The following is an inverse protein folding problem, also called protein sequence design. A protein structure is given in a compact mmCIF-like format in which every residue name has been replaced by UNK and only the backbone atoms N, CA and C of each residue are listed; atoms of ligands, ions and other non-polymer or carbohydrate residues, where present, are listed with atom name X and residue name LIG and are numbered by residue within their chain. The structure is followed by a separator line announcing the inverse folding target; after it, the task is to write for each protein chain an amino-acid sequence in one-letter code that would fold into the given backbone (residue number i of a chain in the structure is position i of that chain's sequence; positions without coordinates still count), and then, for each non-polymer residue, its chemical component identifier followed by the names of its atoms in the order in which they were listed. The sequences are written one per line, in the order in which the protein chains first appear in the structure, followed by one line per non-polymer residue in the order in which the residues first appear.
data_IF_586748416852
#
_entry.id   IF_586748416852
#
_cell.length_a   1.000
_cell.length_b   1.000
_cell.length_c   1.000
_cell.angle_alpha   90.00
_cell.angle_beta   90.00
_cell.angle_gamma   90.00
#
_symmetry.space_group_name_H-M   'P 1'
#
loop_
_entity.id
_entity.type
_entity.pdbx_description
1 polymer ?
#
# COMPACT_ATOMS: atom_id res chain seq x y z
N UNK A 1 -13.33 18.59 17.02
CA UNK A 1 -12.39 17.45 17.49
C UNK A 1 -11.49 16.67 16.65
N UNK A 2 -11.53 15.86 15.67
CA UNK A 2 -10.47 15.16 14.71
C UNK A 2 -9.09 16.79 14.29
N UNK A 3 -9.38 17.84 13.87
CA UNK A 3 -8.64 19.17 13.75
C UNK A 3 -7.33 18.84 15.05
N UNK A 4 -8.01 18.70 16.35
CA UNK A 4 -7.24 18.65 17.37
C UNK A 4 -6.13 17.57 17.23
N UNK A 5 -6.60 16.59 17.04
CA UNK A 5 -5.67 15.59 16.81
C UNK A 5 -4.92 15.51 15.61
N UNK A 6 -5.47 15.40 14.59
CA UNK A 6 -4.56 15.76 13.62
C UNK A 6 -3.69 16.79 12.81
N UNK A 7 -3.72 18.03 13.42
CA UNK A 7 -2.99 19.33 13.13
C UNK A 7 -2.77 19.63 14.16
N UNK A 8 -3.36 20.17 15.45
CA UNK A 8 -2.56 20.88 16.36
C UNK A 8 -2.04 20.02 17.65
N UNK A 9 -2.12 19.03 17.61
CA UNK A 9 -1.29 18.41 18.32
C UNK A 9 -1.12 16.79 17.70
N UNK A 10 -0.63 16.66 16.45
CA UNK A 10 -0.31 15.82 15.53
C UNK A 10 0.63 14.98 15.88
N UNK A 11 1.49 15.92 16.47
CA UNK A 11 3.33 15.25 16.85
C UNK A 11 2.58 14.08 18.12
N UNK A 12 2.58 14.76 19.12
CA UNK A 12 1.91 13.97 20.32
C UNK A 12 0.98 12.72 19.98
N UNK A 13 0.41 12.63 18.82
CA UNK A 13 -0.71 11.42 18.90
C UNK A 13 -0.43 11.08 17.08
N UNK A 14 1.12 11.24 17.01
CA UNK A 14 1.35 10.54 15.80
C UNK A 14 2.01 8.89 15.84
N UNK A 15 2.38 8.82 17.16
CA UNK A 15 2.83 7.47 17.15
C UNK A 15 2.08 6.53 17.30
N UNK A 16 1.85 5.35 16.59
CA UNK A 16 1.36 4.15 16.16
C UNK A 16 1.39 3.09 17.58
N UNK A 17 0.46 2.52 18.28
CA UNK A 17 0.85 1.69 19.30
C UNK A 17 1.71 0.17 18.66
N UNK A 18 2.34 0.04 19.12
CA UNK A 18 3.00 -1.78 19.14
C UNK A 18 2.36 -2.90 19.35
N UNK A 19 1.67 -3.56 18.22
CA UNK A 19 0.96 -4.74 18.06
C UNK A 19 2.13 -5.86 18.19
N UNK A 20 1.75 -7.10 17.82
CA UNK A 20 2.27 -8.43 18.44
C UNK A 20 2.16 -8.65 17.00
N UNK A 21 1.03 -8.21 15.80
CA UNK A 21 1.21 -8.20 14.04
C UNK A 21 2.07 -8.26 13.87
N UNK A 22 2.39 -6.21 14.32
CA UNK A 22 3.41 -5.11 13.61
C UNK A 22 5.08 -6.15 13.91
N UNK A 23 4.76 -6.37 15.39
CA UNK A 23 6.00 -7.26 15.60
C UNK A 23 6.40 -8.70 14.66
N UNK A 24 5.91 -9.08 14.47
CA UNK A 24 5.76 -10.66 13.82
C UNK A 24 5.54 -10.25 12.14
N UNK A 25 5.21 -9.00 11.57
CA UNK A 25 4.81 -8.81 10.18
C UNK A 25 5.49 -7.86 9.58
N UNK A 26 5.68 -6.93 10.87
CA UNK A 26 6.40 -5.67 10.01
C UNK A 26 7.51 -5.09 10.34
N UNK A 27 8.71 -6.08 10.73
CA UNK A 27 10.15 -5.98 11.05
C UNK A 27 10.17 -5.55 12.31
N UNK A 28 9.54 -6.47 13.38
CA UNK A 28 9.50 -5.60 14.59
C UNK A 28 8.76 -3.97 14.68
N UNK A 29 8.14 -4.16 14.01
CA UNK A 29 7.19 -2.23 14.00
C UNK A 29 8.57 -1.06 13.62
N UNK A 30 8.98 -1.61 12.58
CA UNK A 30 10.41 -0.69 12.13
C UNK A 30 9.38 -0.13 10.64
N UNK A 31 8.67 -0.75 9.92
CA UNK A 31 7.83 -0.01 9.23
C UNK A 31 6.70 1.06 9.09
N UNK A 32 7.23 2.06 8.28
CA UNK A 32 6.63 3.25 8.22
C UNK A 32 5.25 3.49 8.91
N UNK A 33 4.34 2.67 9.11
CA UNK A 33 3.04 2.63 9.37
C UNK A 33 2.91 2.50 10.73
N UNK A 34 3.99 1.28 11.70
CA UNK A 34 4.04 0.96 12.80
C UNK A 34 5.05 1.51 13.90
N UNK A 35 5.92 2.41 13.08
CA UNK A 35 7.14 2.48 14.17
C UNK A 35 7.01 3.99 14.30
N UNK A 36 7.49 4.01 16.15
CA UNK A 36 7.03 5.02 16.34
C UNK A 36 7.66 6.46 16.16
N UNK A 37 7.02 7.44 16.44
CA UNK A 37 7.92 8.54 15.92
C UNK A 37 8.76 9.36 16.40
N UNK A 38 9.82 9.50 15.42
CA UNK A 38 11.69 9.91 15.90
C UNK A 38 11.99 10.25 14.81
N UNK A 39 13.32 9.88 14.88
CA UNK A 39 13.75 10.60 13.36
C UNK A 39 14.29 9.73 12.54
N UNK A 40 14.26 8.23 12.86
CA UNK A 40 14.00 7.11 12.03
C UNK A 40 12.23 7.36 11.52
N UNK A 41 11.27 7.50 11.76
CA UNK A 41 10.04 7.63 11.04
C UNK A 41 10.62 8.80 10.05
N UNK A 42 11.15 10.07 10.47
CA UNK A 42 10.92 11.17 9.65
C UNK A 42 11.78 10.79 8.54
N UNK A 43 13.05 10.25 8.55
CA UNK A 43 13.90 9.77 7.51
C UNK A 43 12.87 8.82 6.51
N UNK A 44 12.56 7.67 6.62
CA UNK A 44 11.70 6.99 6.26
C UNK A 44 10.55 7.67 5.32
N UNK A 45 9.79 7.86 5.75
CA UNK A 45 8.80 9.59 5.41
C UNK A 45 9.09 10.32 4.58
N UNK A 46 10.87 10.76 4.98
CA UNK A 46 11.21 11.43 3.65
C UNK A 46 11.45 10.89 2.48
N UNK A 47 11.50 9.76 2.40
CA UNK A 47 12.28 9.12 1.73
C UNK A 47 11.36 8.02 0.87
N UNK A 48 10.66 8.07 1.81
CA UNK A 48 9.09 7.39 0.83
C UNK A 48 8.49 8.64 -0.30
N UNK A 49 8.28 9.70 0.38
CA UNK A 49 7.10 11.07 0.07
C UNK A 49 8.39 11.31 -1.63
N UNK A 50 9.74 11.10 -0.88
CA UNK A 50 10.63 12.05 -2.54
C UNK A 50 10.72 10.92 -3.48
N UNK A 51 10.82 9.62 -2.86
CA UNK A 51 11.14 8.53 -4.08
C UNK A 51 9.80 7.57 -4.72
N UNK A 52 9.11 7.60 -3.69
CA UNK A 52 8.34 6.44 -3.99
C UNK A 52 6.68 7.37 -4.74
N UNK A 53 6.52 8.03 -3.73
CA UNK A 53 5.13 8.58 -4.12
C UNK A 53 4.73 10.53 -4.61
N UNK A 54 6.35 10.85 -4.70
CA UNK A 54 6.74 11.92 -5.79
C UNK A 54 5.94 11.73 -7.44
N UNK A 55 5.09 12.81 -7.11
CA UNK A 55 4.58 12.71 -8.41
C UNK A 55 5.00 12.51 -9.95
N UNK A 56 5.97 12.86 -9.94
CA UNK A 56 7.31 12.42 -11.20
C UNK A 56 6.99 10.51 -11.45
N UNK A 57 7.05 10.66 -10.18
CA UNK A 57 6.93 9.00 -9.95
C UNK A 57 5.47 8.05 -9.95
N UNK A 58 4.61 8.58 -9.35
CA UNK A 58 2.86 8.22 -9.85
C UNK A 58 2.45 8.00 -11.31
N UNK A 59 2.68 9.20 -11.93
CA UNK A 59 2.81 9.65 -13.31
C UNK A 59 3.64 8.59 -13.97
N UNK A 60 5.08 8.37 -13.75
CA UNK A 60 5.52 6.81 -14.44
C UNK A 60 5.11 5.36 -14.22
N UNK A 61 4.07 5.45 -13.21
CA UNK A 61 3.43 4.13 -12.53
C UNK A 61 2.09 3.90 -13.73
N UNK A 62 1.32 5.19 -14.06
CA UNK A 62 0.22 5.55 -14.58
C UNK A 62 -0.29 4.54 -16.06
N UNK A 63 0.90 3.90 -16.94
CA UNK A 63 0.51 3.37 -17.62
C UNK A 63 0.76 1.66 -16.96
N UNK A 64 1.29 1.38 -16.15
CA UNK A 64 1.04 -0.21 -15.65
C UNK A 64 -0.26 -0.60 -15.37
N UNK A 65 -0.64 0.83 -13.99
CA UNK A 65 -2.19 0.90 -13.47
C UNK A 65 -2.84 0.79 -14.46
N UNK A 66 -3.29 1.49 -15.79
CA UNK A 66 -3.56 1.19 -16.73
C UNK A 66 -4.23 0.04 -17.56
N UNK A 67 -2.96 -0.74 -18.06
CA UNK A 67 -2.92 -1.62 -17.86
C UNK A 67 -3.33 -3.08 -17.04
N UNK A 68 -3.43 -2.91 -15.80
CA UNK A 68 -3.62 -3.84 -14.80
C UNK A 68 -5.46 -3.70 -14.84
N UNK A 69 -5.72 -2.42 -14.89
CA UNK A 69 -7.42 -2.37 -15.46
C UNK A 69 -7.70 -2.90 -16.16
N UNK A 70 -7.41 -2.78 -17.71
CA UNK A 70 -7.82 -3.63 -19.15
C UNK A 70 -7.53 -5.15 -18.58
N UNK A 71 -6.70 -5.20 -18.03
CA UNK A 71 -6.39 -6.96 -17.75
C UNK A 71 -7.62 -7.57 -16.76
N UNK A 72 -8.39 -6.39 -15.48
CA UNK A 72 -9.25 -6.54 -14.99
C UNK A 72 -10.37 -7.16 -15.82
N UNK A 73 -10.55 -5.79 -16.28
CA UNK A 73 -12.17 -5.48 -17.42
C UNK A 73 -11.98 -6.74 -18.58
N UNK A 74 -11.20 -7.24 -18.94
CA UNK A 74 -10.69 -8.28 -19.89
C UNK A 74 -11.29 -9.55 -19.11
N UNK A 75 -10.65 -10.04 -17.90
CA UNK A 75 -10.83 -11.08 -17.25
C UNK A 75 -12.68 -11.24 -16.24
N UNK A 76 -13.05 -9.88 -15.93
CA UNK A 76 -14.51 -9.84 -15.70
C UNK A 76 -15.46 -10.04 -17.10
N UNK A 77 -15.20 -9.64 -18.54
CA UNK A 77 -16.13 -10.07 -19.34
C UNK A 77 -16.06 -11.20 -19.78
N UNK A 78 -14.91 -11.62 -19.70
CA UNK A 78 -14.98 -13.61 -20.13
C UNK A 78 -15.37 -14.30 -18.73
N UNK A 79 -15.87 -13.88 -17.40
CA UNK A 79 -16.38 -14.37 -16.67
C UNK A 79 -17.65 -14.57 -16.78
N UNK A 80 -18.39 -13.19 -17.46
CA UNK A 80 -19.74 -13.15 -17.32
C UNK A 80 -19.89 -13.45 -18.65
N UNK A 81 -19.18 -13.94 -19.88
CA UNK A 81 -19.78 -14.35 -20.95
C UNK A 81 -19.84 -16.09 -20.42
N UNK A 82 -19.16 -16.33 -19.32
CA UNK A 82 -19.50 -18.24 -19.05
C UNK A 82 -20.48 -18.13 -17.88
N UNK A 83 -20.98 -16.91 -18.09
CA UNK A 83 -22.25 -17.44 -16.54
C UNK A 83 -21.71 -17.74 -15.48
N UNK A 84 -20.30 -17.45 -14.96
CA UNK A 84 -19.86 -17.72 -13.79
C UNK A 84 -20.20 -15.98 -12.84
N UNK A 85 -20.23 -16.62 -11.43
CA UNK A 85 -20.81 -15.62 -10.23
C UNK A 85 -19.20 -14.92 -10.15
N UNK A 86 -19.01 -13.61 -10.10
CA UNK A 86 -18.46 -12.29 -10.23
C UNK A 86 -18.37 -12.06 -8.86
N UNK A 87 -17.04 -12.57 -7.93
CA UNK A 87 -16.75 -11.95 -6.44
C UNK A 87 -16.02 -10.96 -6.79
N UNK A 88 -16.76 -9.93 -6.45
CA UNK A 88 -15.79 -8.43 -6.18
C UNK A 88 -14.60 -8.67 -5.39
N UNK A 89 -15.10 -9.07 -4.23
CA UNK A 89 -14.08 -9.04 -3.11
C UNK A 89 -13.35 -10.35 -2.96
N UNK A 90 -12.90 -10.79 -4.22
CA UNK A 90 -11.83 -11.93 -4.37
C UNK A 90 -10.31 -11.68 -4.62
N UNK A 91 -9.36 -12.46 -5.26
CA UNK A 91 -8.84 -11.87 -5.44
C UNK A 91 -8.80 -11.63 -6.85
N UNK A 92 -8.83 -10.92 -7.33
CA UNK A 92 -9.41 -9.49 -8.78
C UNK A 92 -8.03 -9.22 -9.33
N UNK A 93 -7.18 -8.63 -8.55
CA UNK A 93 -6.40 -8.54 -8.96
C UNK A 93 -4.89 -9.43 -8.89
N UNK A 94 -4.64 -9.26 -10.82
CA UNK A 94 -3.44 -10.42 -10.19
C UNK A 94 -2.42 -10.02 -9.55
N UNK A 95 -2.00 -10.92 -9.24
CA UNK A 95 -0.74 -11.16 -8.37
C UNK A 95 0.26 -10.45 -8.81
N UNK A 96 1.35 -9.80 -8.33
CA UNK A 96 2.56 -9.12 -9.03
C UNK A 96 2.99 -10.53 -9.31
N UNK A 97 4.11 -10.25 -10.54
CA UNK A 97 5.12 -11.64 -10.85
C UNK A 97 6.01 -12.10 -9.65
N UNK A 98 6.26 -12.86 -8.88
CA UNK A 98 6.60 -13.12 -7.22
C UNK A 98 7.36 -13.79 -8.52
N UNK A 99 9.03 -12.94 -8.74
CA UNK A 99 10.36 -12.94 -8.59
C UNK A 99 10.98 -14.14 -7.60
N UNK A 100 10.07 -15.03 -7.22
CA UNK A 100 10.75 -16.70 -6.73
C UNK A 100 11.70 -17.39 -7.56
N UNK A 101 13.19 -16.43 -8.22
CA UNK A 101 14.18 -17.00 -7.67
C UNK A 101 14.64 -17.95 -7.20
N UNK A 102 14.41 -19.41 -7.15
CA UNK A 102 15.17 -19.84 -6.18
C UNK A 102 16.97 -19.95 -6.21
N UNK A 103 17.77 -18.95 -5.05
CA UNK A 103 18.65 -19.71 -4.56
C UNK A 103 18.36 -21.12 -3.62
#
# INVERSE_FOLDING_TARGET
MVRYFLQTYDHSFASCPRTAAATHILFNSTDLGFVSYGPYWTLIRRACVTDVFHPRRLLSFQPIRRQETRNLIHSLLQKSRSGQPIVLRGPTFRKPPTTSSPA
#
